data_IF_250753943822
#
_entry.id   IF_250753943822
#
_cell.length_a   1.000
_cell.length_b   1.000
_cell.length_c   1.000
_cell.angle_alpha   90.00
_cell.angle_beta   90.00
_cell.angle_gamma   90.00
#
_symmetry.space_group_name_H-M   'P 1'
#
loop_
_entity.id
_entity.type
_entity.pdbx_description
1 polymer ?
#
# COMPACT_ATOMS: atom_id res chain seq x y z
N UNK A 1 -14.93 -0.57 -0.45
CA UNK A 1 -14.89 -0.67 0.79
C UNK A 1 -14.33 -2.00 1.53
N UNK A 2 -14.17 -3.30 0.77
CA UNK A 2 -14.12 -4.03 1.58
C UNK A 2 -12.18 -4.74 1.47
N UNK A 3 -11.68 -4.60 0.45
CA UNK A 3 -10.56 -5.01 -0.11
C UNK A 3 -9.38 -4.03 0.90
N UNK A 4 -9.30 -2.65 1.10
CA UNK A 4 -7.74 -2.15 1.49
C UNK A 4 -7.71 -2.97 2.99
N UNK A 5 -9.02 -2.69 3.72
CA UNK A 5 -8.73 -3.25 5.05
C UNK A 5 -8.65 -4.48 4.85
N UNK A 6 -9.08 -5.63 4.35
CA UNK A 6 -8.70 -6.80 4.13
C UNK A 6 -7.21 -7.23 3.60
N UNK A 7 -6.68 -6.06 2.72
CA UNK A 7 -5.09 -6.32 2.77
C UNK A 7 -4.48 -6.10 3.93
N UNK A 8 -5.06 -5.14 4.57
CA UNK A 8 -4.22 -4.41 5.87
C UNK A 8 -3.96 -5.72 6.77
N UNK A 9 -5.02 -6.39 7.00
CA UNK A 9 -4.92 -7.50 8.21
C UNK A 9 -4.37 -8.52 7.46
N UNK A 10 -4.14 -8.83 6.57
CA UNK A 10 -3.52 -10.14 5.69
C UNK A 10 -2.03 -9.58 5.60
N UNK A 11 -1.62 -8.47 5.67
CA UNK A 11 -0.51 -7.96 5.41
C UNK A 11 0.43 -7.90 7.20
N UNK A 12 -0.09 -7.23 8.18
CA UNK A 12 -0.68 -7.61 9.39
C UNK A 12 -0.01 -8.76 10.18
N UNK A 13 -1.10 -9.69 9.77
CA UNK A 13 -0.80 -11.44 10.17
C UNK A 13 0.12 -12.06 9.73
N UNK A 14 0.65 -11.43 8.55
CA UNK A 14 1.88 -12.09 8.04
C UNK A 14 2.85 -11.53 8.40
N UNK A 15 3.19 -9.96 9.21
CA UNK A 15 4.22 -9.55 9.60
C UNK A 15 4.45 -10.20 11.47
N UNK A 16 3.35 -10.29 11.79
CA UNK A 16 3.14 -11.01 13.46
C UNK A 16 3.69 -12.15 13.11
N UNK A 17 3.23 -13.44 11.53
CA UNK A 17 3.50 -14.56 12.19
C UNK A 17 5.54 -14.66 11.39
N UNK A 18 5.79 -13.59 11.42
CA UNK A 18 7.28 -13.44 10.45
C UNK A 18 7.29 -14.04 9.21
N UNK A 19 6.48 -13.95 8.38
CA UNK A 19 6.61 -13.77 7.28
C UNK A 19 7.04 -12.70 6.43
N UNK A 20 6.81 -11.96 7.14
CA UNK A 20 7.18 -10.78 6.39
C UNK A 20 8.01 -9.97 7.23
N UNK A 21 9.02 -8.80 6.93
CA UNK A 21 9.59 -7.77 7.84
C UNK A 21 8.65 -7.00 8.33
N UNK A 22 8.83 -6.43 9.27
CA UNK A 22 8.23 -5.59 10.20
C UNK A 22 8.10 -4.14 9.05
N UNK A 23 8.90 -3.55 8.04
CA UNK A 23 8.75 -2.42 7.33
C UNK A 23 7.57 -2.95 6.81
N UNK A 24 7.12 -3.77 6.54
CA UNK A 24 5.67 -3.58 5.75
C UNK A 24 4.26 -3.54 6.42
N UNK A 25 4.14 -3.67 8.20
CA UNK A 25 3.82 -3.29 8.83
C UNK A 25 3.54 -1.92 8.86
N UNK A 26 4.80 -0.87 8.69
CA UNK A 26 5.04 0.44 8.61
C UNK A 26 4.58 0.89 7.69
N UNK A 27 5.05 0.37 6.24
CA UNK A 27 4.73 1.15 5.12
C UNK A 27 2.48 0.75 5.00
N UNK A 28 2.11 -0.24 5.22
CA UNK A 28 0.63 -0.55 5.27
C UNK A 28 0.01 0.35 6.32
N UNK A 29 0.35 0.93 7.95
CA UNK A 29 -0.02 1.66 8.23
C UNK A 29 0.53 2.79 7.94
N UNK A 30 1.81 3.41 7.48
CA UNK A 30 1.57 4.88 6.38
C UNK A 30 0.66 5.33 5.47
N UNK A 31 -0.03 3.66 4.23
CA UNK A 31 -0.59 3.72 3.36
C UNK A 31 -2.15 3.92 4.46
N UNK A 32 -2.74 3.64 5.07
CA UNK A 32 -3.74 4.04 6.02
C UNK A 32 -3.96 4.72 6.29
N UNK A 33 -3.02 5.55 7.36
CA UNK A 33 -3.48 6.70 7.04
C UNK A 33 -3.33 7.84 6.86
N UNK A 34 -3.01 7.76 5.49
CA UNK A 34 -2.51 8.66 4.13
C UNK A 34 -3.68 8.82 3.36
N UNK A 35 -4.26 7.53 2.90
CA UNK A 35 -5.32 7.38 1.75
C UNK A 35 -6.63 6.75 2.24
N UNK A 36 -6.82 6.06 3.42
CA UNK A 36 -7.92 5.30 4.06
C UNK A 36 -9.40 6.72 3.53
N UNK A 37 -9.07 7.86 3.82
CA UNK A 37 -10.27 8.68 3.05
C UNK A 37 -10.47 9.15 1.42
N UNK A 38 -8.98 8.67 1.14
CA UNK A 38 -8.83 8.88 -0.70
C UNK A 38 -9.96 8.43 -1.96
N UNK A 39 -10.58 9.01 -2.01
CA UNK A 39 -11.66 8.34 -3.31
C UNK A 39 -10.89 7.49 -4.35
N UNK A 40 -9.73 7.97 -4.71
CA UNK A 40 -9.07 8.11 -5.63
C UNK A 40 -8.26 6.64 -5.48
N UNK A 41 -7.57 6.76 -4.59
CA UNK A 41 -6.95 5.53 -4.20
C UNK A 41 -7.50 4.48 -3.82
N UNK A 42 -8.53 4.41 -3.25
CA UNK A 42 -10.28 3.35 -3.07
C UNK A 42 -10.00 2.67 -4.38
N UNK A 43 -10.81 3.96 -5.67
CA UNK A 43 -10.78 3.23 -6.91
C UNK A 43 -9.87 2.84 -7.43
N UNK A 44 -8.90 3.07 -7.00
CA UNK A 44 -7.83 2.11 -7.61
C UNK A 44 -7.35 0.86 -7.02
N UNK A 45 -7.37 0.60 -5.87
CA UNK A 45 -7.15 -0.52 -4.99
C UNK A 45 -8.17 -1.35 -5.70
N UNK A 46 -9.47 -1.11 -5.87
CA UNK A 46 -11.24 -2.17 -6.31
C UNK A 46 -10.65 -2.55 -7.76
N UNK A 47 -9.79 -1.46 -8.54
CA UNK A 47 -9.86 -1.81 -9.88
C UNK A 47 -8.28 -2.65 -9.83
N UNK A 48 -7.90 -2.67 -9.00
CA UNK A 48 -6.39 -3.49 -9.17
C UNK A 48 -6.16 -4.93 -8.78
N UNK A 49 -5.70 -5.83 -9.43
CA UNK A 49 -5.63 -6.95 -8.51
C UNK A 49 -4.93 -6.66 -7.32
N UNK A 50 -5.44 -7.56 -6.41
CA UNK A 50 -4.74 -7.20 -4.95
C UNK A 50 -3.02 -7.85 -4.68
N UNK A 51 -2.33 -8.05 -5.41
CA UNK A 51 -0.96 -7.92 -5.80
C UNK A 51 -0.14 -6.74 -5.77
N UNK A 52 -1.43 -5.17 -6.41
CA UNK A 52 -0.45 -4.45 -6.90
C UNK A 52 -0.06 -3.42 -5.51
N UNK A 53 -0.97 -3.48 -4.51
CA UNK A 53 -0.92 -3.24 -3.39
C UNK A 53 -0.09 -3.92 -2.68
N UNK A 54 0.56 -5.10 -2.90
CA UNK A 54 1.55 -5.39 -2.52
C UNK A 54 2.51 -5.35 -3.06
N UNK A 55 2.95 -5.02 -4.28
CA UNK A 55 3.82 -4.42 -4.92
C UNK A 55 4.68 -3.14 -4.31
N UNK A 56 3.82 -2.21 -4.12
CA UNK A 56 3.36 -1.28 -3.36
C UNK A 56 4.20 -1.18 -2.41
N UNK A 57 3.64 -2.13 -1.71
CA UNK A 57 4.14 -2.19 -0.25
C UNK A 57 5.88 -2.84 -0.45
N UNK A 58 5.72 -3.84 -0.99
CA UNK A 58 7.32 -4.35 -1.59
C UNK A 58 8.39 -3.13 -2.30
N UNK A 59 7.55 -2.35 -2.95
CA UNK A 59 8.50 -1.18 -3.41
C UNK A 59 9.15 -0.23 -2.26
N UNK A 60 8.31 0.39 -1.46
CA UNK A 60 8.03 0.78 -0.34
C UNK A 60 9.37 0.29 0.86
N UNK A 61 9.11 -0.92 1.25
CA UNK A 61 10.06 -1.90 1.83
C UNK A 61 11.88 -1.81 1.28
N UNK A 62 12.07 -1.79 -0.11
CA UNK A 62 12.84 -2.21 -0.43
C UNK A 62 13.63 -0.75 -0.93
N UNK A 63 13.16 -0.04 -1.08
CA UNK A 63 13.68 1.69 -1.10
C UNK A 63 13.51 2.49 -0.01
N UNK A 64 13.19 1.84 1.22
CA UNK A 64 13.31 2.18 2.71
C UNK A 64 12.73 3.52 2.86
N UNK A 65 11.54 3.47 2.09
CA UNK A 65 10.27 4.55 1.83
C UNK A 65 9.07 4.17 2.36
N UNK A 66 9.27 3.59 3.61
CA UNK A 66 7.86 2.96 4.57
C UNK A 66 7.40 4.34 5.38
N UNK A 67 7.55 5.55 5.04
CA UNK A 67 7.17 6.37 5.65
C UNK A 67 7.37 7.74 4.94
N UNK A 68 7.99 7.64 3.77
CA UNK A 68 8.34 8.70 2.82
C UNK A 68 6.89 9.04 1.91
N UNK A 69 6.24 10.35 1.96
CA UNK A 69 5.05 10.51 1.83
C UNK A 69 5.61 11.16 -0.20
N UNK A 70 6.50 11.46 -0.13
CA UNK A 70 6.94 12.18 -1.77
C UNK A 70 6.86 10.76 -2.61
N UNK A 71 7.75 10.42 -2.04
CA UNK A 71 7.92 8.61 -2.35
C UNK A 71 6.94 8.09 -2.81
N UNK A 72 5.85 7.72 -1.91
CA UNK A 72 4.55 7.48 -1.78
C UNK A 72 3.59 8.05 -3.62
N UNK A 73 3.28 9.44 -2.87
CA UNK A 73 2.85 10.15 -3.75
C UNK A 73 3.18 10.46 -5.45
N UNK A 74 4.89 9.45 -5.53
CA UNK A 74 5.11 9.80 -7.01
C UNK A 74 4.85 8.63 -7.42
N UNK A 75 5.01 8.08 -6.71
CA UNK A 75 4.48 5.99 -6.90
C UNK A 75 2.94 5.81 -7.66
N UNK A 76 2.33 6.80 -6.55
CA UNK A 76 0.97 6.74 -7.50
C UNK A 76 0.63 7.31 -8.25
N UNK A 77 1.06 8.48 -8.39
CA UNK A 77 0.79 9.26 -9.60
C UNK A 77 1.33 8.49 -10.74
N UNK A 78 1.93 8.11 -10.99
CA UNK A 78 2.83 7.40 -12.11
C UNK A 78 1.75 6.14 -12.02
N UNK A 79 1.02 6.02 -11.75
CA UNK A 79 0.32 4.65 -11.56
C UNK A 79 -1.30 5.19 -11.92
N UNK A 80 -1.70 5.97 -11.47
CA UNK A 80 -2.93 5.92 -11.26
C UNK A 80 -3.23 6.82 -12.40
N UNK A 81 -2.30 7.92 -12.36
CA UNK A 81 -2.47 9.08 -13.78
C UNK A 81 -1.80 8.33 -14.75
N UNK A 82 -1.40 7.16 -14.90
CA UNK A 82 -0.57 6.11 -16.39
C UNK A 82 -1.59 5.67 -17.16
N UNK A 83 -2.93 5.61 -16.46
CA UNK A 83 -3.73 4.53 -16.53
C UNK A 83 -4.84 4.89 -17.69
N UNK A 84 -5.01 6.62 -18.22
CA UNK A 84 -5.55 7.34 -18.64
C UNK A 84 -5.17 6.94 -20.29
#
# INVERSE_FOLDING_TARGET
MANLQHIAERIFRHVDAGHLVAGYASAMGFVLDRYDDDPDFHDWVERSPGSDVEKLLACMVKSAAWNDEEWLANYLSARIRGAA
#
